data_IF_190445062581
#
_entry.id   IF_190445062581
#
_cell.length_a   1.000
_cell.length_b   1.000
_cell.length_c   1.000
_cell.angle_alpha   90.00
_cell.angle_beta   90.00
_cell.angle_gamma   90.00
#
_symmetry.space_group_name_H-M   'P 1'
#
loop_
_entity.id
_entity.type
_entity.pdbx_description
1 polymer ?
#
# COMPACT_ATOMS: atom_id res chain seq x y z
N UNK A 1 23.88 -0.15 -15.12
CA UNK A 1 24.28 -1.34 -15.09
C UNK A 1 23.61 -1.65 -16.38
N UNK A 2 24.07 -2.54 -17.27
CA UNK A 2 22.76 -2.80 -18.62
C UNK A 2 22.25 -3.86 -18.38
N UNK A 3 20.94 -3.27 -17.82
CA UNK A 3 20.12 -4.45 -17.27
C UNK A 3 19.44 -4.99 -18.30
N UNK A 4 19.35 -6.49 -18.18
CA UNK A 4 18.94 -7.52 -19.00
C UNK A 4 17.59 -8.13 -18.63
N UNK A 5 16.86 -9.17 -19.23
CA UNK A 5 15.68 -9.57 -18.79
C UNK A 5 16.59 -10.95 -18.60
N UNK A 6 15.55 -11.11 -17.09
CA UNK A 6 16.07 -12.12 -15.78
C UNK A 6 16.39 -13.82 -16.54
N UNK A 7 18.00 -14.41 -16.78
CA UNK A 7 17.43 -15.54 -17.17
C UNK A 7 18.39 -16.08 -16.46
N UNK A 8 17.86 -16.33 -15.12
CA UNK A 8 18.54 -17.54 -14.55
C UNK A 8 18.14 -18.55 -14.49
N UNK A 9 18.40 -19.60 -14.00
CA UNK A 9 18.15 -20.95 -13.56
C UNK A 9 16.22 -21.40 -13.77
N UNK A 10 16.24 -20.46 -12.53
CA UNK A 10 14.32 -20.53 -11.81
C UNK A 10 13.98 -19.78 -13.28
N UNK A 11 13.85 -18.48 -14.12
CA UNK A 11 13.45 -18.12 -14.94
C UNK A 11 13.14 -18.72 -15.93
N UNK A 12 14.15 -19.60 -16.35
CA UNK A 12 14.00 -20.80 -17.29
C UNK A 12 12.81 -21.88 -17.32
N UNK A 13 12.53 -21.87 -16.26
CA UNK A 13 11.41 -23.11 -16.07
C UNK A 13 10.06 -22.21 -15.94
N UNK A 14 9.77 -21.05 -16.08
CA UNK A 14 8.52 -20.21 -16.79
C UNK A 14 8.26 -20.40 -18.02
N UNK A 15 6.92 -20.78 -18.36
CA UNK A 15 6.10 -21.49 -19.34
C UNK A 15 5.67 -20.28 -20.29
N UNK A 16 6.88 -19.26 -20.11
CA UNK A 16 6.75 -17.82 -21.03
C UNK A 16 6.13 -18.06 -22.54
N UNK A 17 4.96 -17.28 -22.33
CA UNK A 17 4.02 -17.06 -23.66
C UNK A 17 2.63 -18.28 -23.64
N UNK A 18 2.62 -19.00 -22.62
CA UNK A 18 2.03 -20.03 -22.39
C UNK A 18 0.49 -19.42 -21.26
N UNK A 19 -0.76 -20.29 -21.18
CA UNK A 19 -1.43 -19.69 -20.28
C UNK A 19 -1.56 -20.77 -19.24
N UNK A 20 -1.38 -20.18 -17.68
CA UNK A 20 -1.19 -20.91 -16.88
C UNK A 20 -2.71 -21.03 -16.11
N UNK A 21 -2.89 -22.91 -15.85
CA UNK A 21 -3.92 -23.62 -15.18
C UNK A 21 -4.54 -22.31 -13.90
N UNK A 22 -5.65 -21.59 -14.06
CA UNK A 22 -5.99 -20.53 -12.90
C UNK A 22 -6.68 -21.50 -11.04
N UNK A 23 -6.78 -22.50 -11.66
CA UNK A 23 -7.37 -23.43 -11.15
C UNK A 23 -6.86 -23.19 -9.09
N UNK A 24 -5.73 -22.89 -9.00
CA UNK A 24 -5.15 -22.37 -7.36
C UNK A 24 -5.98 -21.46 -6.75
N UNK A 25 -6.48 -20.42 -7.61
CA UNK A 25 -6.73 -19.08 -7.79
C UNK A 25 -8.38 -19.51 -7.36
N UNK A 26 -9.16 -20.77 -7.83
CA UNK A 26 -10.23 -20.87 -7.79
C UNK A 26 -10.65 -21.86 -6.53
N UNK A 27 -9.90 -22.59 -6.04
CA UNK A 27 -9.89 -23.42 -5.07
C UNK A 27 -9.05 -23.43 -3.53
N UNK A 28 -8.54 -22.69 -3.89
CA UNK A 28 -7.66 -21.78 -2.43
C UNK A 28 -8.13 -21.17 -1.42
N UNK A 29 -7.96 -21.85 -0.07
CA UNK A 29 -8.01 -21.16 1.53
C UNK A 29 -7.96 -19.62 1.37
N UNK A 30 -7.98 -18.61 0.68
CA UNK A 30 -7.61 -17.41 0.80
C UNK A 30 -8.11 -16.59 -0.50
N UNK A 31 -9.01 -17.72 -1.57
CA UNK A 31 -9.03 -17.11 -2.42
C UNK A 31 -10.74 -16.60 -2.75
N UNK A 32 -11.12 -15.79 -3.56
CA UNK A 32 -12.05 -15.45 -3.76
C UNK A 32 -12.70 -15.29 -5.00
N UNK A 33 -12.38 -15.82 -5.94
CA UNK A 33 -12.91 -15.84 -7.37
C UNK A 33 -13.11 -16.98 -7.74
N UNK A 34 -15.02 -16.61 -8.45
CA UNK A 34 -15.49 -17.67 -8.96
C UNK A 34 -14.88 -18.27 -10.49
N UNK A 35 -14.63 -17.25 -11.19
CA UNK A 35 -13.92 -17.59 -12.59
C UNK A 35 -12.89 -16.71 -12.78
N UNK A 36 -12.16 -16.71 -13.28
CA UNK A 36 -10.19 -16.57 -13.83
C UNK A 36 -10.15 -16.33 -15.11
N UNK A 37 -9.87 -15.62 -15.82
CA UNK A 37 -9.46 -15.76 -17.00
C UNK A 37 -7.78 -15.14 -16.91
N UNK A 38 -6.56 -16.03 -16.96
CA UNK A 38 -5.34 -15.65 -17.27
C UNK A 38 -4.90 -15.13 -18.68
N UNK A 39 -4.22 -13.84 -19.18
CA UNK A 39 -3.46 -13.76 -19.93
C UNK A 39 -2.12 -14.55 -19.86
N UNK A 40 -1.72 -15.18 -21.26
CA UNK A 40 -0.36 -15.24 -21.05
C UNK A 40 0.73 -15.04 -20.52
N UNK A 41 1.45 -15.14 -19.84
CA UNK A 41 2.90 -15.18 -19.27
C UNK A 41 3.77 -14.22 -20.40
N UNK A 42 3.79 -13.01 -20.22
CA UNK A 42 4.34 -12.41 -21.02
C UNK A 42 6.03 -12.49 -20.82
N UNK A 43 6.17 -12.17 -21.76
CA UNK A 43 7.91 -11.91 -21.95
C UNK A 43 8.56 -10.84 -20.59
N UNK A 44 9.75 -10.75 -20.32
CA UNK A 44 10.81 -10.02 -19.29
C UNK A 44 10.81 -9.25 -19.87
N UNK A 45 10.78 -7.64 -19.87
CA UNK A 45 11.07 -6.73 -20.59
C UNK A 45 12.21 -6.02 -19.78
N UNK A 46 12.96 -5.77 -20.67
CA UNK A 46 14.18 -4.45 -19.97
C UNK A 46 14.43 -3.49 -21.04
N UNK A 47 14.72 -1.96 -20.78
CA UNK A 47 14.85 -1.26 -19.27
C UNK A 47 13.19 -1.54 -18.91
N UNK A 48 13.02 -1.78 -17.60
CA UNK A 48 12.14 -1.24 -16.92
C UNK A 48 11.35 -0.01 -16.78
N UNK A 49 10.23 0.46 -16.85
CA UNK A 49 9.41 1.53 -16.62
C UNK A 49 10.37 2.57 -15.39
N UNK A 50 10.65 3.81 -15.43
CA UNK A 50 11.12 3.84 -14.25
C UNK A 50 10.03 4.47 -13.11
N UNK A 51 10.72 3.89 -11.93
CA UNK A 51 9.88 4.44 -10.96
C UNK A 51 9.65 5.59 -10.53
N UNK A 52 8.57 6.25 -10.12
CA UNK A 52 8.67 7.76 -9.90
C UNK A 52 9.17 8.19 -9.13
N UNK A 53 10.69 9.03 -8.93
CA UNK A 53 11.67 9.11 -8.12
C UNK A 53 12.79 8.91 -8.27
N UNK A 54 12.98 7.66 -9.39
CA UNK A 54 14.38 7.57 -10.09
C UNK A 54 15.06 8.18 -10.28
N UNK A 55 14.88 8.83 -11.62
CA UNK A 55 14.97 9.98 -12.53
C UNK A 55 15.41 10.95 -11.61
N UNK A 56 14.41 11.71 -11.64
CA UNK A 56 14.67 12.91 -10.34
C UNK A 56 13.52 12.68 -8.90
N UNK A 57 14.39 12.69 -7.84
CA UNK A 57 13.75 12.86 -6.82
C UNK A 57 12.21 14.03 -6.25
N UNK A 58 12.49 14.86 -6.92
CA UNK A 58 11.56 16.14 -7.28
C UNK A 58 9.99 15.65 -7.44
N UNK A 59 10.50 14.77 -8.89
CA UNK A 59 8.91 13.84 -9.37
C UNK A 59 8.63 12.90 -8.36
N UNK A 60 8.96 12.93 -7.24
CA UNK A 60 8.53 11.43 -6.48
C UNK A 60 7.32 12.20 -5.82
N UNK A 61 6.02 11.13 -5.31
CA UNK A 61 4.97 11.71 -4.95
C UNK A 61 4.99 11.62 -3.20
N UNK A 62 5.85 11.43 -2.76
CA UNK A 62 5.83 11.33 -1.60
C UNK A 62 6.58 11.79 -0.54
N UNK A 63 8.06 12.40 -1.95
CA UNK A 63 8.79 13.53 -1.17
C UNK A 63 7.60 15.05 -1.26
N UNK A 64 6.71 15.34 -1.71
CA UNK A 64 6.03 16.28 -2.00
C UNK A 64 4.96 16.17 -1.06
N UNK A 65 4.48 17.40 -0.38
CA UNK A 65 3.42 17.26 0.16
C UNK A 65 2.11 17.52 -0.60
N UNK A 66 0.92 16.25 -0.39
CA UNK A 66 0.06 16.25 -1.21
C UNK A 66 -1.26 16.88 0.29
N UNK A 67 -2.67 17.20 -0.36
CA UNK A 67 -3.72 17.28 -0.05
C UNK A 67 -4.24 16.01 0.81
N UNK A 68 -3.31 14.78 0.62
CA UNK A 68 -3.91 13.73 1.09
C UNK A 68 -2.97 13.56 2.75
N UNK A 69 -2.02 14.33 2.88
CA UNK A 69 -1.21 13.85 4.14
C UNK A 69 -2.47 14.20 5.37
N UNK A 70 -2.56 13.14 6.30
CA UNK A 70 -3.08 13.31 7.44
C UNK A 70 -2.64 13.36 8.84
N UNK A 71 -1.01 12.99 8.73
CA UNK A 71 0.02 13.51 9.82
C UNK A 71 1.25 13.19 9.31
N UNK A 72 1.66 14.01 9.78
CA UNK A 72 3.37 14.21 9.43
C UNK A 72 3.79 13.98 10.76
N UNK A 73 5.08 13.42 11.47
CA UNK A 73 6.64 13.83 12.12
C UNK A 73 7.95 14.30 11.60
N UNK A 74 8.86 14.61 12.42
CA UNK A 74 10.16 14.65 11.94
C UNK A 74 10.75 13.83 11.19
N UNK A 75 10.22 12.29 11.29
CA UNK A 75 11.11 11.70 9.97
C UNK A 75 9.67 11.16 9.37
N UNK A 76 8.80 10.99 9.63
CA UNK A 76 7.36 10.35 8.52
C UNK A 76 6.25 10.96 8.58
N UNK A 77 5.42 10.85 7.39
CA UNK A 77 4.10 11.57 6.88
C UNK A 77 3.27 9.52 6.75
N UNK A 78 2.02 10.28 6.99
CA UNK A 78 0.90 9.44 6.26
C UNK A 78 0.20 9.89 5.36
N UNK A 79 -0.25 9.25 4.42
CA UNK A 79 -1.09 9.76 3.15
C UNK A 79 -2.31 8.91 3.32
N UNK A 80 -3.51 9.58 2.91
CA UNK A 80 -4.89 9.07 2.81
C UNK A 80 -4.30 8.14 1.28
N UNK A 81 -5.39 7.44 0.96
CA UNK A 81 -5.53 6.64 -0.40
C UNK A 81 -5.76 7.79 -1.51
N UNK A 82 -5.55 7.85 -2.86
CA UNK A 82 -5.35 9.16 -3.70
C UNK A 82 -6.67 8.57 -4.36
N UNK A 83 -7.06 7.93 -4.35
CA UNK A 83 -8.55 7.06 -5.06
C UNK A 83 -9.63 7.29 -4.26
N UNK A 84 -11.10 6.90 -3.95
CA UNK A 84 -12.21 6.78 -3.44
C UNK A 84 -11.84 5.03 -3.12
N UNK A 85 -12.12 5.54 -1.58
CA UNK A 85 -12.01 3.65 -0.86
C UNK A 85 -12.82 3.04 -0.64
N UNK A 86 -13.10 1.78 -1.04
CA UNK A 86 -14.44 1.04 -1.20
C UNK A 86 -14.12 0.59 0.52
N UNK A 87 -12.75 0.19 1.49
CA UNK A 87 -12.97 -0.24 2.82
C UNK A 87 -12.53 1.05 4.10
N UNK A 88 -12.73 0.70 4.98
CA UNK A 88 -13.42 1.52 6.43
C UNK A 88 -11.98 2.50 6.00
N UNK A 89 -10.54 2.35 5.94
CA UNK A 89 -9.57 3.17 5.53
C UNK A 89 -8.54 2.36 4.46
N UNK A 90 -7.83 3.18 3.54
CA UNK A 90 -6.81 2.71 2.80
C UNK A 90 -6.07 3.86 3.03
N UNK A 91 -4.48 3.71 2.91
CA UNK A 91 -3.64 4.98 3.21
C UNK A 91 -2.07 4.16 3.71
N UNK A 92 -1.75 5.24 3.46
CA UNK A 92 0.53 4.52 3.67
C UNK A 92 1.21 5.38 4.55
N UNK A 93 2.10 4.87 4.54
CA UNK A 93 3.09 5.94 5.68
C UNK A 93 4.28 6.08 5.12
N UNK A 94 5.11 6.76 4.52
CA UNK A 94 6.62 7.03 3.93
C UNK A 94 7.74 7.98 4.86
N UNK A 95 8.80 7.79 4.87
CA UNK A 95 9.80 8.48 5.56
C UNK A 95 9.80 9.80 5.12
N UNK A 96 9.95 11.22 5.82
CA UNK A 96 10.24 12.36 4.96
C UNK A 96 11.25 12.50 4.26
N UNK A 97 12.47 11.45 4.56
CA UNK A 97 13.55 11.32 3.94
C UNK A 97 13.76 10.27 1.96
N UNK A 98 13.53 10.61 1.04
CA UNK A 98 13.80 10.14 -0.08
C UNK A 98 14.75 8.98 -0.20
N UNK A 99 14.35 7.70 0.75
CA UNK A 99 15.02 6.59 0.54
C UNK A 99 14.23 5.37 0.13
N UNK A 100 15.11 4.17 -0.63
CA UNK A 100 14.56 3.27 -0.38
C UNK A 100 14.86 2.32 0.71
N UNK A 101 14.24 0.87 0.27
CA UNK A 101 14.24 0.17 1.70
C UNK A 101 16.02 -0.12 1.69
N UNK A 102 16.23 -0.32 0.80
CA UNK A 102 17.96 -1.20 0.90
C UNK A 102 18.85 -0.17 1.47
N UNK A 103 18.45 0.47 1.28
CA UNK A 103 19.66 2.08 2.38
C UNK A 103 19.40 2.79 2.72
N UNK A 104 17.74 2.46 4.03
CA UNK A 104 17.06 3.55 4.38
C UNK A 104 18.04 3.61 5.66
N UNK A 105 17.92 5.09 5.69
CA UNK A 105 18.90 5.08 7.72
C UNK A 105 18.14 4.50 8.69
N UNK A 106 19.43 4.26 9.25
CA UNK A 106 19.28 3.06 10.75
C UNK A 106 17.85 3.88 11.46
N UNK A 107 18.04 5.27 11.38
CA UNK A 107 16.74 5.66 12.39
C UNK A 107 15.99 5.68 11.68
N UNK A 108 15.53 5.73 10.02
CA UNK A 108 14.23 5.44 9.84
C UNK A 108 13.74 3.65 9.74
N UNK A 109 14.58 3.04 9.78
CA UNK A 109 14.24 1.19 9.94
C UNK A 109 13.30 1.36 11.57
N UNK A 110 14.79 2.05 12.39
CA UNK A 110 14.62 1.81 13.53
C UNK A 110 12.97 2.32 14.32
N UNK A 111 12.61 3.62 13.83
CA UNK A 111 11.30 3.93 13.71
C UNK A 111 10.16 3.50 13.28
N UNK A 112 10.57 2.84 12.60
CA UNK A 112 9.11 1.65 11.81
C UNK A 112 8.34 1.22 12.29
N UNK A 113 9.24 0.36 13.30
CA UNK A 113 8.36 -0.73 13.87
C UNK A 113 7.20 -0.03 14.86
N UNK A 114 7.18 1.05 15.53
CA UNK A 114 6.50 1.62 16.39
C UNK A 114 5.77 2.70 15.53
N UNK A 115 5.81 3.47 14.19
CA UNK A 115 4.83 3.62 13.59
C UNK A 115 3.78 2.88 13.33
N UNK A 116 4.38 1.59 12.49
CA UNK A 116 3.82 0.69 12.37
C UNK A 116 2.18 0.77 13.39
N UNK A 117 2.68 -0.02 14.43
CA UNK A 117 1.89 0.26 15.94
C UNK A 117 1.14 0.99 16.03
N UNK A 118 1.44 1.98 16.07
CA UNK A 118 0.76 3.59 16.19
C UNK A 118 -0.38 4.10 15.07
N UNK A 119 0.03 3.76 13.84
CA UNK A 119 -0.62 3.42 12.67
C UNK A 119 -2.38 2.74 13.22
N UNK A 120 -1.74 1.47 13.65
CA UNK A 120 -2.38 0.40 13.37
C UNK A 120 -3.53 0.45 14.56
N UNK A 121 -3.75 0.89 15.56
CA UNK A 121 -3.99 1.43 16.10
C UNK A 121 -5.14 2.42 15.94
N UNK A 122 -4.42 3.50 15.60
CA UNK A 122 -4.94 4.59 15.19
C UNK A 122 -6.54 4.48 14.24
N UNK A 123 -6.06 3.12 13.47
CA UNK A 123 -7.20 2.86 12.17
C UNK A 123 -8.15 1.99 12.99
N UNK A 124 -7.75 1.23 14.32
CA UNK A 124 -8.80 0.44 14.77
C UNK A 124 -9.69 1.49 15.70
N UNK A 125 -9.38 2.69 15.64
CA UNK A 125 -10.76 3.45 16.32
C UNK A 125 -11.53 3.92 15.06
N UNK A 126 -11.40 3.48 13.72
CA UNK A 126 -12.64 3.92 12.88
C UNK A 126 -13.72 2.96 13.14
N UNK A 127 -15.00 3.03 13.48
CA UNK A 127 -15.60 1.80 13.89
C UNK A 127 -15.91 0.81 12.82
N UNK A 128 -15.95 -0.19 13.66
CA UNK A 128 -16.14 -1.56 12.82
C UNK A 128 -14.96 -1.99 12.13
N UNK A 129 -13.49 -1.34 12.67
CA UNK A 129 -12.42 -1.97 11.96
C UNK A 129 -12.06 -3.22 12.96
N UNK A 130 -11.66 -4.58 12.40
CA UNK A 130 -10.89 -5.46 13.24
C UNK A 130 -9.55 -5.73 13.34
N UNK A 131 -8.71 -5.24 11.98
CA UNK A 131 -7.69 -5.88 11.75
C UNK A 131 -6.56 -4.48 10.66
N UNK A 132 -5.85 -4.63 10.47
CA UNK A 132 -4.91 -3.93 9.62
C UNK A 132 -4.17 -4.29 9.10
N UNK A 133 -3.75 -4.68 7.43
CA UNK A 133 -3.19 -5.42 6.98
C UNK A 133 -1.82 -3.75 6.58
N UNK A 134 -0.83 -4.22 6.82
CA UNK A 134 0.44 -3.49 5.66
C UNK A 134 1.29 -4.36 4.76
N UNK A 135 1.35 -3.61 4.15
CA UNK A 135 1.85 -4.25 2.48
C UNK A 135 2.44 -3.16 1.41
N UNK A 136 3.78 -3.77 1.44
CA UNK A 136 4.75 -2.98 0.92
C UNK A 136 4.59 -3.59 -0.67
N UNK A 137 4.86 -3.01 -1.91
CA UNK A 137 4.35 -3.34 -3.44
C UNK A 137 6.01 -2.67 -3.91
N UNK A 138 6.11 -1.72 -4.17
CA UNK A 138 7.50 -1.05 -4.45
C UNK A 138 7.39 -0.27 -5.93
N UNK A 139 6.11 -0.91 -7.00
CA UNK A 139 6.09 -0.84 -7.77
C UNK A 139 6.06 0.81 -8.00
N UNK A 140 5.71 1.51 -7.65
CA UNK A 140 5.07 3.13 -8.24
C UNK A 140 5.85 3.92 -7.87
N UNK A 141 7.15 4.01 -6.68
CA UNK A 141 8.03 4.91 -6.58
C UNK A 141 9.37 4.00 -5.98
N UNK A 142 10.02 4.93 -6.11
CA UNK A 142 11.46 4.42 -5.51
C UNK A 142 11.90 4.63 -4.05
N UNK A 143 10.77 5.71 -3.73
CA UNK A 143 10.61 5.97 -2.36
C UNK A 143 10.17 4.60 -1.22
N UNK A 144 10.33 4.44 -0.50
CA UNK A 144 9.92 2.92 0.68
C UNK A 144 8.18 3.82 0.88
N UNK A 145 8.00 3.11 0.70
CA UNK A 145 6.39 3.64 1.64
C UNK A 145 5.66 1.83 2.04
N UNK A 146 4.78 1.56 2.75
CA UNK A 146 4.10 0.80 3.18
C UNK A 146 2.21 1.31 3.05
N UNK A 147 1.87 0.28 2.25
CA UNK A 147 0.32 0.04 2.29
C UNK A 147 -0.22 0.11 4.17
N UNK A 148 -1.81 0.31 4.28
CA UNK A 148 -2.47 0.50 5.30
C UNK A 148 -3.75 -0.03 5.04
N UNK A 149 -4.25 -1.14 5.40
CA UNK A 149 -5.65 -1.40 4.57
C UNK A 149 -6.35 -1.60 5.54
N UNK A 150 -7.47 -0.93 6.02
CA UNK A 150 -8.82 -1.61 7.31
C UNK A 150 -9.62 -2.71 6.71
N UNK A 151 -9.35 -3.92 7.46
CA UNK A 151 -10.24 -4.68 7.12
C UNK A 151 -11.38 -4.52 8.71
N UNK A 152 -12.46 -4.91 7.98
CA UNK A 152 -13.78 -4.44 8.82
C UNK A 152 -13.64 -5.95 9.73
N UNK A 153 -14.45 -6.00 11.01
CA UNK A 153 -14.65 -6.86 11.82
C UNK A 153 -15.97 -7.96 11.09
N UNK A 154 -15.81 -8.81 10.93
CA UNK A 154 -16.81 -10.51 10.35
C UNK A 154 -16.22 -10.30 9.36
N UNK A 155 -16.01 -9.71 8.25
CA UNK A 155 -15.16 -9.70 6.83
C UNK A 155 -14.12 -10.58 6.47
N UNK A 156 -14.59 -11.95 6.63
CA UNK A 156 -13.86 -13.18 6.42
C UNK A 156 -12.70 -13.29 5.31
N UNK A 157 -13.60 -12.57 3.89
CA UNK A 157 -13.52 -12.48 2.75
C UNK A 157 -12.36 -11.79 2.90
N UNK A 158 -11.89 -10.83 3.34
CA UNK A 158 -10.89 -10.32 3.21
C UNK A 158 -9.84 -10.30 3.88
N UNK A 159 -9.49 -11.43 4.06
CA UNK A 159 -7.88 -12.32 4.47
C UNK A 159 -7.20 -12.47 3.68
N UNK A 160 -6.02 -11.94 3.97
CA UNK A 160 -4.34 -11.70 2.98
C UNK A 160 -4.81 -11.18 1.84
N UNK A 161 -4.03 -11.27 0.77
CA UNK A 161 -4.39 -10.66 -0.52
C UNK A 161 -5.61 -9.90 -1.06
N UNK A 162 -6.25 -10.86 -0.84
CA UNK A 162 -7.80 -10.50 -1.11
C UNK A 162 -8.25 -9.10 -0.44
N UNK A 163 -7.78 -8.34 0.73
CA UNK A 163 -8.08 -7.65 0.82
C UNK A 163 -7.93 -6.08 -0.28
N UNK A 164 -7.04 -6.22 -0.87
CA UNK A 164 -6.41 -5.53 -1.55
C UNK A 164 -7.75 -5.52 -3.12
N UNK A 165 -8.11 -6.38 -2.99
CA UNK A 165 -8.96 -6.27 -4.81
C UNK A 165 -10.11 -6.14 -3.85
N UNK A 166 -10.88 -6.66 -2.87
CA UNK A 166 -12.02 -5.80 -2.52
C UNK A 166 -12.02 -4.73 -2.41
N UNK A 167 -11.18 -3.66 -1.64
CA UNK A 167 -10.90 -2.16 -1.81
C UNK A 167 -11.31 -1.67 -3.27
N UNK A 168 -11.00 -2.56 -4.59
CA UNK A 168 -10.90 -2.15 -6.22
C UNK A 168 -12.47 -2.35 -6.57
N UNK A 169 -13.03 -3.13 -5.92
CA UNK A 169 -14.58 -3.48 -6.32
C UNK A 169 -15.89 -3.13 -5.48
N UNK A 170 -15.50 -2.88 -4.28
CA UNK A 170 -16.25 -2.11 -3.11
C UNK A 170 -16.70 -1.17 -3.55
N UNK A 171 -18.06 -0.39 -3.23
CA UNK A 171 -18.46 0.52 -3.78
C UNK A 171 -17.54 1.78 -2.85
N UNK A 172 -17.62 3.01 -3.28
CA UNK A 172 -16.75 3.84 -2.49
C UNK A 172 -17.23 4.74 -1.49
N UNK A 173 -16.63 5.20 -0.32
CA UNK A 173 -17.26 5.37 0.79
C UNK A 173 -17.69 6.59 0.58
N UNK A 174 -18.98 7.19 1.40
CA UNK A 174 -19.66 8.18 1.35
C UNK A 174 -18.55 9.34 1.74
N UNK A 175 -18.33 10.66 1.11
CA UNK A 175 -17.40 11.71 1.40
C UNK A 175 -17.62 12.05 3.06
N UNK A 176 -18.65 12.20 3.21
CA UNK A 176 -18.60 12.54 5.00
C UNK A 176 -18.16 11.36 5.46
N UNK A 177 -18.37 10.17 5.34
CA UNK A 177 -18.15 8.96 5.91
C UNK A 177 -16.31 9.18 6.10
N UNK A 178 -15.74 9.36 4.96
CA UNK A 178 -14.18 9.13 4.47
C UNK A 178 -14.13 10.49 5.35
N UNK A 179 -14.43 11.23 5.49
CA UNK A 179 -13.86 12.75 6.38
C UNK A 179 -13.71 12.23 7.67
N UNK A 180 -14.67 11.86 8.31
CA UNK A 180 -14.77 11.22 9.39
C UNK A 180 -13.72 10.25 9.72
N UNK A 181 -13.30 8.78 8.91
CA UNK A 181 -12.67 8.22 9.59
C UNK A 181 -11.45 8.22 9.21
N UNK A 182 -10.80 9.72 8.45
CA UNK A 182 -9.58 10.01 8.13
C UNK A 182 -9.33 11.06 8.93
N UNK A 183 -10.86 11.60 10.04
CA UNK A 183 -10.25 12.55 10.75
C UNK A 183 -10.26 11.72 12.30
N UNK A 184 -10.50 10.71 12.83
CA UNK A 184 -10.23 9.67 13.49
C UNK A 184 -8.64 9.33 13.37
N UNK A 185 -8.18 8.71 12.22
CA UNK A 185 -6.82 8.02 12.31
C UNK A 185 -6.23 9.63 12.56
N UNK A 186 -6.64 10.98 11.88
CA UNK A 186 -5.32 11.97 12.21
C UNK A 186 -4.88 12.19 13.13
N UNK A 187 -6.09 12.24 14.32
CA UNK A 187 -5.63 12.56 15.46
C UNK A 187 -5.86 11.64 16.07
N UNK A 188 -5.99 10.46 16.17
CA UNK A 188 -5.82 9.29 17.13
C UNK A 188 -3.90 9.25 16.32
N UNK A 189 -3.41 9.41 15.39
CA UNK A 189 -2.31 9.14 15.11
C UNK A 189 -1.78 10.84 16.08
N UNK A 190 -2.04 11.76 16.06
CA UNK A 190 -1.37 12.94 16.72
C UNK A 190 -0.85 12.61 18.26
N UNK A 191 -1.79 11.98 18.94
CA UNK A 191 -1.77 11.79 19.81
C UNK A 191 -0.82 11.62 20.72
N UNK A 192 0.39 11.20 20.40
CA UNK A 192 1.26 11.08 21.22
C UNK A 192 2.69 11.35 20.55
N UNK A 193 2.14 12.90 19.63
CA UNK A 193 2.87 13.81 18.79
C UNK A 193 3.17 13.88 17.32
N UNK A 194 3.74 14.53 16.41
CA UNK A 194 3.42 15.12 15.20
C UNK A 194 2.64 15.91 15.17
N UNK A 195 2.00 16.24 13.80
CA UNK A 195 0.69 17.14 13.29
C UNK A 195 -0.23 16.43 12.65
N UNK A 196 -1.75 16.73 13.13
CA UNK A 196 -2.63 16.19 12.37
C UNK A 196 -2.85 16.94 10.87
N UNK A 197 -3.35 16.53 9.71
CA UNK A 197 -3.78 17.24 8.64
C UNK A 197 -5.46 16.11 8.27
N UNK A 198 -6.75 16.82 9.68
CA UNK A 198 -7.50 15.57 9.16
C UNK A 198 -8.27 16.01 8.25
N UNK A 199 -8.06 17.45 7.55
CA UNK A 199 -8.75 17.58 6.11
C UNK A 199 -8.36 17.75 4.99
N UNK A 200 -8.75 16.90 4.43
CA UNK A 200 -8.18 17.04 2.80
C UNK A 200 -7.96 18.86 2.64
N UNK A 201 -6.80 19.26 1.90
CA UNK A 201 -6.68 20.54 1.82
C UNK A 201 -6.66 20.78 -0.01
#
# INVERSE_FOLDING_TARGET
>A
MDQQPADSPYHRTLPIGERLDPTPLLEGPLTRFEDVRLPPLAEMLVPEEPRRGVEDPSACPHCQRHPHRIWEDDTWHVDAGWTRMGLPYVGGLAPNEHCRLDDAPPHVLASLGPLMQRLSLAIKQVPGVARVHFSRWGDGSEHVHLWALARPAGMMQGRGAMLAFWDDVLPPLDPAMQEEHLRIVAEALAADGGTAYPTRQ
#
